data_IF_338434376831
#
_entry.id   IF_338434376831
#
_cell.length_a   1.000
_cell.length_b   1.000
_cell.length_c   1.000
_cell.angle_alpha   90.00
_cell.angle_beta   90.00
_cell.angle_gamma   90.00
#
_symmetry.space_group_name_H-M   'P 1'
#
loop_
_entity.id
_entity.type
_entity.pdbx_description
1 polymer ?
#
# COMPACT_ATOMS: atom_id res chain seq x y z
N UNK A 1 -7.21 -28.37 -1.56
CA UNK A 1 -5.76 -28.99 -1.75
C UNK A 1 -5.45 -28.21 -0.45
N UNK A 2 -5.16 -29.94 0.36
CA UNK A 2 -5.36 -29.95 1.98
C UNK A 2 -3.51 -29.46 1.74
N UNK A 3 -3.69 -28.31 2.45
CA UNK A 3 -2.04 -28.33 3.05
C UNK A 3 -1.81 -29.33 4.53
N UNK A 4 -0.72 -30.13 3.76
CA UNK A 4 -0.23 -30.50 5.01
C UNK A 4 0.41 -29.91 6.24
N UNK A 5 0.39 -30.25 7.38
CA UNK A 5 0.49 -29.28 8.42
C UNK A 5 2.28 -29.01 8.54
N UNK A 6 3.04 -30.23 8.19
CA UNK A 6 3.97 -30.02 7.81
C UNK A 6 4.78 -28.85 6.81
N UNK A 7 4.33 -28.68 5.66
CA UNK A 7 4.17 -27.58 4.52
C UNK A 7 3.84 -26.30 5.08
N UNK A 8 2.69 -26.09 5.81
CA UNK A 8 2.31 -24.95 6.53
C UNK A 8 3.29 -24.43 7.52
N UNK A 9 4.27 -25.60 7.88
CA UNK A 9 5.32 -25.00 9.15
C UNK A 9 6.42 -24.28 8.65
N UNK A 10 6.74 -24.66 7.74
CA UNK A 10 7.67 -24.97 6.51
C UNK A 10 7.44 -23.26 5.82
N UNK A 11 6.20 -22.92 5.60
CA UNK A 11 5.82 -21.67 4.51
C UNK A 11 5.80 -20.90 5.37
N UNK A 12 5.15 -21.00 6.82
CA UNK A 12 5.25 -20.12 8.16
C UNK A 12 6.34 -19.65 8.28
N UNK A 13 7.48 -20.33 8.37
CA UNK A 13 8.67 -20.18 9.13
C UNK A 13 9.53 -19.46 7.95
N UNK A 14 9.41 -19.37 6.66
CA UNK A 14 10.01 -18.78 5.35
C UNK A 14 9.51 -17.00 5.42
N UNK A 15 8.18 -17.28 5.55
CA UNK A 15 7.31 -15.85 5.80
C UNK A 15 7.65 -15.18 7.19
N UNK A 16 7.94 -15.43 8.67
CA UNK A 16 8.45 -14.94 9.40
C UNK A 16 10.05 -14.55 9.32
N UNK A 17 10.62 -15.97 8.69
CA UNK A 17 11.97 -15.41 8.30
C UNK A 17 12.45 -13.86 7.25
N UNK A 18 11.66 -13.67 6.51
CA UNK A 18 10.87 -12.42 5.44
C UNK A 18 10.65 -11.11 6.02
N UNK A 19 10.09 -11.24 7.40
CA UNK A 19 9.41 -10.02 8.38
C UNK A 19 9.94 -10.28 10.10
N UNK A 20 11.01 -10.17 10.05
CA UNK A 20 11.56 -10.40 10.93
C UNK A 20 10.95 -9.64 12.48
N UNK A 21 10.65 -8.18 11.86
CA UNK A 21 10.02 -7.34 12.66
C UNK A 21 8.75 -7.36 13.24
N UNK A 22 8.05 -8.15 12.23
CA UNK A 22 6.67 -7.89 12.14
C UNK A 22 5.65 -9.44 12.44
N UNK A 23 6.88 -10.11 12.42
CA UNK A 23 6.27 -11.90 12.45
C UNK A 23 7.07 -12.78 13.31
N UNK A 24 6.41 -13.31 14.74
CA UNK A 24 7.44 -14.71 15.23
C UNK A 24 7.44 -15.67 14.59
N UNK A 25 7.93 -17.24 15.12
CA UNK A 25 8.25 -18.43 15.20
C UNK A 25 7.09 -18.80 15.43
N UNK A 26 6.69 -17.88 16.76
CA UNK A 26 4.67 -18.91 16.54
C UNK A 26 3.76 -19.08 15.80
N UNK A 27 4.17 -17.86 14.42
CA UNK A 27 2.64 -17.44 13.67
C UNK A 27 2.41 -19.55 12.92
N UNK A 28 3.28 -20.64 13.00
CA UNK A 28 3.14 -21.62 12.59
C UNK A 28 2.03 -22.54 13.26
N UNK A 29 1.65 -22.13 14.34
CA UNK A 29 1.34 -22.76 15.71
C UNK A 29 -0.23 -22.02 15.74
N UNK A 30 -0.23 -20.56 15.57
CA UNK A 30 -1.10 -19.70 15.41
C UNK A 30 -2.16 -20.19 14.35
N UNK A 31 -1.54 -20.50 13.29
CA UNK A 31 -1.87 -20.99 11.49
C UNK A 31 -3.22 -21.81 11.56
N UNK A 32 -2.20 -22.77 11.88
CA UNK A 32 -2.98 -24.10 12.80
C UNK A 32 -4.13 -24.09 13.31
N UNK A 33 -3.94 -23.30 14.57
CA UNK A 33 -5.13 -22.79 14.97
C UNK A 33 -6.32 -22.45 14.66
N UNK A 34 -5.76 -21.51 13.94
CA UNK A 34 -6.46 -19.94 13.05
C UNK A 34 -7.78 -20.92 12.09
N UNK A 35 -6.75 -22.03 11.26
CA UNK A 35 -7.33 -22.82 9.98
C UNK A 35 -8.64 -23.47 11.19
N UNK A 36 -8.75 -24.07 12.18
CA UNK A 36 -9.72 -25.15 12.70
C UNK A 36 -10.78 -23.66 13.10
N UNK A 37 -10.57 -22.55 13.17
CA UNK A 37 -11.42 -21.52 13.52
C UNK A 37 -11.99 -20.85 12.61
N UNK A 38 -11.51 -20.60 11.51
CA UNK A 38 -11.95 -20.04 10.05
C UNK A 38 -12.76 -20.87 9.00
N UNK A 39 -12.73 -22.70 10.09
CA UNK A 39 -12.94 -23.30 8.79
C UNK A 39 -14.80 -23.49 8.52
N UNK A 40 -15.07 -22.73 10.07
CA UNK A 40 -16.21 -22.10 10.26
C UNK A 40 -17.16 -21.33 9.60
N UNK A 41 -16.44 -20.58 8.71
CA UNK A 41 -16.98 -19.39 8.23
C UNK A 41 -17.34 -19.52 6.85
N UNK A 42 -18.55 -18.77 6.37
CA UNK A 42 -18.70 -19.33 5.09
C UNK A 42 -18.27 -18.38 3.89
N UNK A 43 -17.46 -17.25 4.24
CA UNK A 43 -16.96 -16.29 3.51
C UNK A 43 -15.77 -16.12 3.91
N UNK A 44 -14.42 -17.01 3.14
CA UNK A 44 -13.28 -16.96 3.23
C UNK A 44 -12.26 -16.27 2.62
N UNK A 45 -13.14 -14.75 1.96
CA UNK A 45 -11.84 -14.23 1.62
C UNK A 45 -11.13 -13.30 2.87
N UNK A 46 -9.74 -12.90 2.29
CA UNK A 46 -8.79 -12.24 3.55
C UNK A 46 -9.49 -10.47 4.03
N UNK A 47 -9.92 -10.35 3.41
CA UNK A 47 -11.19 -8.91 3.90
C UNK A 47 -11.78 -9.47 4.70
N UNK A 48 -12.87 -10.55 4.22
CA UNK A 48 -13.79 -10.64 5.78
C UNK A 48 -13.28 -11.62 6.76
N UNK A 49 -12.14 -12.09 6.53
CA UNK A 49 -11.58 -12.96 7.64
C UNK A 49 -11.09 -11.80 8.53
N UNK A 50 -10.19 -10.61 8.02
CA UNK A 50 -9.72 -9.91 9.02
C UNK A 50 -11.00 -9.09 9.83
N UNK A 51 -11.96 -8.66 9.05
CA UNK A 51 -13.33 -8.13 9.69
C UNK A 51 -13.61 -9.31 10.72
N UNK A 52 -13.67 -10.41 11.06
CA UNK A 52 -14.15 -11.50 11.69
C UNK A 52 -13.26 -11.25 12.92
N UNK A 53 -12.03 -11.16 12.66
CA UNK A 53 -10.67 -11.56 13.64
C UNK A 53 -10.77 -9.65 14.09
N UNK A 54 -11.68 -8.92 13.90
CA UNK A 54 -11.14 -7.56 14.53
C UNK A 54 -13.47 -7.34 15.13
N UNK A 55 -13.77 -8.49 14.44
CA UNK A 55 -15.46 -8.40 15.47
C UNK A 55 -15.32 -9.29 16.65
N UNK A 56 -14.72 -10.09 16.68
CA UNK A 56 -14.27 -11.17 17.57
C UNK A 56 -13.14 -11.15 18.59
N UNK A 57 -12.61 -9.58 18.37
CA UNK A 57 -11.57 -9.35 19.14
C UNK A 57 -10.33 -9.97 19.68
N UNK A 58 -10.49 -10.97 18.16
CA UNK A 58 -9.08 -12.07 18.26
C UNK A 58 -7.17 -11.68 18.06
N UNK A 59 -7.55 -10.69 17.88
CA UNK A 59 -6.04 -9.60 17.33
C UNK A 59 -5.37 -10.30 18.66
N UNK A 60 -5.65 -10.10 19.58
CA UNK A 60 -5.24 -10.35 21.13
C UNK A 60 -4.59 -11.95 21.15
N UNK A 61 -5.36 -12.88 20.57
CA UNK A 61 -5.21 -14.20 20.68
C UNK A 61 -4.93 -14.98 19.71
N UNK A 62 -3.94 -14.07 18.19
CA UNK A 62 -3.51 -14.57 17.10
C UNK A 62 -3.25 -13.38 16.60
N UNK A 63 -2.04 -12.43 17.04
CA UNK A 63 -1.45 -11.07 17.40
C UNK A 63 -0.38 -11.67 15.12
N UNK A 64 -0.01 -12.84 15.49
CA UNK A 64 0.74 -13.04 14.19
C UNK A 64 -0.15 -12.93 13.15
N UNK A 65 -0.97 -14.00 13.07
CA UNK A 65 -2.28 -14.10 11.82
C UNK A 65 -2.69 -12.88 11.61
N UNK A 66 -2.75 -12.03 12.75
CA UNK A 66 -3.55 -10.63 12.23
C UNK A 66 -2.72 -9.41 11.36
N UNK A 67 -1.07 -9.25 11.74
CA UNK A 67 -0.31 -8.42 11.12
C UNK A 67 -0.01 -9.30 9.73
N UNK A 68 0.67 -10.91 9.39
CA UNK A 68 -0.08 -11.57 8.28
C UNK A 68 -0.93 -11.33 7.75
N UNK A 69 -2.27 -11.18 7.70
CA UNK A 69 -3.55 -11.02 7.43
C UNK A 69 -3.19 -9.39 6.57
N UNK A 70 -2.69 -8.77 7.60
CA UNK A 70 -2.84 -6.98 6.79
C UNK A 70 -2.01 -6.94 6.73
N UNK A 71 -0.42 -7.39 6.22
CA UNK A 71 0.75 -7.30 5.50
C UNK A 71 -0.38 -8.23 3.83
N UNK A 72 -0.59 -9.33 3.74
CA UNK A 72 -1.73 -9.67 2.70
C UNK A 72 -2.29 -8.49 2.18
N UNK A 73 -3.23 -7.89 3.11
CA UNK A 73 -4.04 -6.81 1.99
C UNK A 73 -3.61 -5.56 2.00
N UNK A 74 -2.06 -5.27 2.49
CA UNK A 74 -1.83 -3.96 2.17
C UNK A 74 -0.50 -4.02 1.01
N UNK A 75 -0.58 -5.33 0.70
CA UNK A 75 0.38 -5.65 -0.78
C UNK A 75 -0.60 -5.27 -1.62
N UNK A 76 0.24 -5.04 -2.36
CA UNK A 76 -0.47 -4.46 -3.99
C UNK A 76 -0.45 -5.71 -4.49
N UNK A 77 -1.72 -6.97 -4.24
CA UNK A 77 -1.49 -8.01 -5.40
C UNK A 77 -2.26 -7.72 -6.52
N UNK A 78 -2.90 -6.79 -6.92
CA UNK A 78 -3.04 -5.98 -8.38
C UNK A 78 -2.25 -4.82 -8.58
N UNK A 79 -1.74 -5.13 -9.67
CA UNK A 79 -1.02 -4.42 -10.43
C UNK A 79 -1.50 -3.20 -11.09
N UNK A 80 -2.89 -3.13 -10.71
CA UNK A 80 -4.05 -2.01 -11.24
C UNK A 80 -3.26 -1.04 -10.78
N UNK A 81 -2.62 -0.62 -9.39
CA UNK A 81 -2.12 0.35 -9.21
C UNK A 81 -1.30 1.56 -9.99
N UNK A 82 0.02 0.54 -9.91
CA UNK A 82 0.52 0.51 -11.12
C UNK A 82 0.49 0.99 -12.66
N UNK A 83 -0.23 0.31 -12.81
CA UNK A 83 -1.22 0.53 -14.37
C UNK A 83 -1.61 1.76 -14.66
N UNK A 84 -2.62 2.41 -13.26
CA UNK A 84 -2.84 3.84 -13.40
C UNK A 84 -2.00 4.82 -12.83
N UNK A 85 -1.08 4.60 -12.21
CA UNK A 85 0.58 5.61 -12.56
C UNK A 85 1.20 5.36 -13.42
N UNK A 86 1.58 4.10 -14.40
CA UNK A 86 1.90 4.10 -15.60
C UNK A 86 1.27 5.17 -16.79
N UNK A 87 -0.13 5.01 -16.66
CA UNK A 87 -1.11 5.75 -17.68
C UNK A 87 -0.83 6.89 -17.40
N UNK A 88 -0.81 7.28 -16.38
CA UNK A 88 -0.62 9.11 -15.97
C UNK A 88 0.76 9.07 -16.31
N UNK A 89 2.06 8.57 -16.22
CA UNK A 89 3.14 8.93 -15.98
C UNK A 89 3.17 8.93 -18.12
N UNK A 90 2.21 8.17 -18.41
CA UNK A 90 2.34 7.88 -19.93
C UNK A 90 1.71 9.73 -20.68
N UNK A 91 0.62 10.00 -19.86
CA UNK A 91 0.38 11.25 -20.27
C UNK A 91 1.36 12.37 -19.93
N UNK A 92 2.17 12.79 -19.14
CA UNK A 92 3.07 13.31 -18.65
C UNK A 92 4.31 13.30 -19.60
N UNK A 93 4.89 12.32 -19.40
CA UNK A 93 6.02 11.91 -20.50
C UNK A 93 5.63 11.71 -21.48
N UNK A 94 4.79 11.85 -22.59
CA UNK A 94 4.70 12.08 -23.72
C UNK A 94 5.60 11.67 -24.96
N UNK A 95 5.53 11.85 -26.32
CA UNK A 95 6.61 11.31 -27.14
C UNK A 95 7.41 12.73 -27.90
N UNK A 96 6.64 13.50 -27.43
CA UNK A 96 6.96 15.24 -27.74
C UNK A 96 7.78 15.66 -26.55
N UNK A 97 8.27 15.52 -25.49
CA UNK A 97 8.61 16.25 -24.01
C UNK A 97 10.29 14.94 -23.95
N UNK A 98 10.52 15.27 -24.98
CA UNK A 98 11.99 14.04 -24.62
C UNK A 98 13.40 14.83 -23.77
N UNK A 99 13.10 16.04 -23.43
CA UNK A 99 14.02 17.13 -23.10
C UNK A 99 13.81 17.22 -21.91
N UNK A 100 12.65 16.49 -21.00
CA UNK A 100 11.69 16.77 -19.95
C UNK A 100 13.28 15.95 -18.39
N UNK A 101 13.51 16.99 -17.34
CA UNK A 101 14.20 16.74 -16.40
C UNK A 101 13.72 16.06 -15.40
N UNK A 102 14.33 14.88 -15.17
CA UNK A 102 13.76 13.85 -13.98
C UNK A 102 13.08 14.60 -12.68
N UNK A 103 13.24 16.05 -12.42
CA UNK A 103 12.74 17.14 -11.03
C UNK A 103 11.13 16.99 -11.49
N UNK A 104 11.36 17.77 -12.57
CA UNK A 104 9.97 18.31 -13.34
C UNK A 104 9.07 17.34 -13.11
N UNK A 105 9.58 16.03 -14.20
CA UNK A 105 8.71 14.80 -13.93
C UNK A 105 8.32 14.51 -13.06
N UNK A 106 8.90 13.91 -11.89
CA UNK A 106 8.50 13.78 -10.05
C UNK A 106 7.41 14.58 -10.42
N UNK A 107 7.88 16.21 -10.05
CA UNK A 107 6.74 16.73 -9.90
C UNK A 107 5.37 16.72 -10.14
N UNK A 108 5.30 16.68 -11.81
CA UNK A 108 3.91 16.56 -12.61
C UNK A 108 2.89 15.26 -12.30
N UNK A 109 4.77 13.87 -11.93
CA UNK A 109 3.72 13.18 -11.54
C UNK A 109 2.66 13.09 -10.52
N UNK A 110 3.84 13.54 -9.19
CA UNK A 110 3.35 13.50 -7.97
C UNK A 110 1.79 14.67 -8.17
N UNK A 111 1.38 15.63 -8.75
CA UNK A 111 0.49 16.40 -9.11
C UNK A 111 -0.64 15.94 -9.82
N UNK A 112 -0.52 14.73 -10.49
CA UNK A 112 -0.94 14.00 -11.60
C UNK A 112 -2.04 12.85 -10.62
N UNK A 113 -1.15 12.61 -9.58
CA UNK A 113 -1.61 10.96 -8.83
C UNK A 113 -2.85 11.55 -7.86
N UNK A 114 -1.82 12.86 -6.81
CA UNK A 114 -2.62 13.84 -5.74
C UNK A 114 -3.77 14.89 -7.07
N UNK A 115 -4.59 14.68 -7.97
CA UNK A 115 -4.95 15.71 -8.58
C UNK A 115 -6.25 16.11 -7.59
N UNK A 116 -7.09 15.52 -6.74
CA UNK A 116 -7.80 15.73 -5.85
C UNK A 116 -7.60 16.81 -5.00
N UNK A 117 -6.63 16.81 -4.65
CA UNK A 117 -6.04 17.71 -3.56
C UNK A 117 -5.52 19.20 -4.45
N UNK A 118 -4.33 19.40 -5.72
CA UNK A 118 -4.17 20.12 -5.98
C UNK A 118 -5.35 21.04 -6.68
N UNK A 119 -6.57 20.19 -7.21
CA UNK A 119 -7.77 20.96 -7.30
C UNK A 119 -8.20 21.94 -6.37
N UNK A 120 -7.91 21.59 -5.04
CA UNK A 120 -8.45 22.18 -3.62
C UNK A 120 -7.77 23.52 -3.49
N UNK A 121 -6.40 23.35 -4.12
CA UNK A 121 -5.52 24.78 -3.84
C UNK A 121 -6.58 26.05 -4.53
N UNK A 122 -5.91 27.19 -4.06
CA UNK A 122 -6.32 28.36 -4.68
C UNK A 122 -4.87 28.92 -5.67
N UNK A 123 -5.74 28.85 -7.03
CA UNK A 123 -4.20 29.33 -7.49
C UNK A 123 -3.39 30.49 -7.85
N UNK A 124 -4.93 31.46 -7.24
CA UNK A 124 -4.84 33.04 -7.46
C UNK A 124 -3.81 33.37 -6.12
N UNK A 125 -3.81 32.70 -4.93
CA UNK A 125 -2.77 33.02 -3.88
C UNK A 125 -1.34 32.22 -4.31
N UNK A 126 -1.21 31.13 -5.04
CA UNK A 126 -0.13 30.54 -5.21
C UNK A 126 0.69 31.19 -6.50
N UNK A 127 -0.51 31.99 -7.43
CA UNK A 127 0.44 32.80 -8.66
C UNK A 127 1.05 33.92 -7.71
N UNK A 128 0.15 34.57 -6.91
CA UNK A 128 0.65 35.63 -5.73
C UNK A 128 1.95 35.39 -4.71
N UNK A 129 2.04 34.02 -4.49
CA UNK A 129 2.80 33.61 -4.24
C UNK A 129 4.47 33.52 -4.83
N UNK A 130 4.09 32.93 -6.11
CA UNK A 130 5.03 32.55 -7.11
C UNK A 130 5.78 33.85 -7.78
N UNK A 131 4.89 35.09 -7.81
CA UNK A 131 5.22 36.41 -8.01
C UNK A 131 6.21 37.30 -7.17
N UNK A 132 5.83 37.17 -5.68
CA UNK A 132 6.44 37.63 -4.85
C UNK A 132 7.86 37.05 -4.63
N UNK A 133 7.73 35.58 -4.54
CA UNK A 133 9.72 34.35 -4.38
C UNK A 133 9.91 35.03 -6.30
N UNK A 134 9.56 35.38 -7.34
CA UNK A 134 10.34 36.09 -8.80
C UNK A 134 10.53 36.79 -8.35
N UNK A 135 9.92 38.15 -7.92
CA UNK A 135 10.57 39.39 -7.64
C UNK A 135 11.42 39.85 -7.41
N UNK A 136 12.50 39.74 -8.55
CA UNK A 136 13.69 40.28 -8.40
C UNK A 136 13.25 41.93 -8.18
N UNK A 137 13.47 42.70 -6.50
CA UNK A 137 13.20 43.95 -6.25
C UNK A 137 14.55 45.05 -6.86
N UNK A 138 13.77 45.44 -8.22
CA UNK A 138 14.36 46.05 -9.14
C UNK A 138 14.41 47.41 -7.75
N UNK A 139 15.30 47.91 -7.17
CA UNK A 139 15.30 49.46 -6.60
C UNK A 139 16.15 50.00 -7.49
N UNK A 140 14.89 51.35 -7.72
CA UNK A 140 15.48 52.58 -8.82
C UNK A 140 15.83 53.54 -7.75
#
# INVERSE_FOLDING_TARGET
>A
MVCDDTDLRKRASALSSSYPGDLDTALAEELIQFRSFVSTEQDKTPANVLQVVLKNGLQTTFPNVFVALRLFLTLPVSNCEGERTFSKLKQIKNELRTTMVQKRLTSLSLMAIESDLVRELDFDDLISEFAMKKSRKKNF
#
